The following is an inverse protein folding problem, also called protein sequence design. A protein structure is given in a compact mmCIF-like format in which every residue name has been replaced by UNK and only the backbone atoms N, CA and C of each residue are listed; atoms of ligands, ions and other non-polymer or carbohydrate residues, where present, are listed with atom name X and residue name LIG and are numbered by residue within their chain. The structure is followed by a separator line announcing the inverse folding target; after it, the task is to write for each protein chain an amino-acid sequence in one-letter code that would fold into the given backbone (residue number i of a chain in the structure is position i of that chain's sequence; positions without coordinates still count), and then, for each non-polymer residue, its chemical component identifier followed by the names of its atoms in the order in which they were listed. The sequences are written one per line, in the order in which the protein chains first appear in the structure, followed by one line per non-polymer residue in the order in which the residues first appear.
data_IF_575129056224
#
_entry.id   IF_575129056224
#
_cell.length_a   1.000
_cell.length_b   1.000
_cell.length_c   1.000
_cell.angle_alpha   90.00
_cell.angle_beta   90.00
_cell.angle_gamma   90.00
#
_symmetry.space_group_name_H-M   'P 1'
#
loop_
_entity.id
_entity.type
_entity.pdbx_description
1 polymer ?
#
# COMPACT_ATOMS: atom_id res chain seq x y z
N UNK A 1 2.12 -4.12 -25.20
CA UNK A 1 2.97 -3.76 -24.03
C UNK A 1 3.31 -2.68 -23.39
N UNK A 2 3.13 -1.42 -24.01
CA UNK A 2 3.56 -0.76 -23.13
C UNK A 2 1.77 -0.25 -23.05
N UNK A 3 1.00 -0.36 -23.75
CA UNK A 3 -0.47 -0.39 -22.78
C UNK A 3 -0.70 -1.29 -21.76
N UNK A 4 -0.41 -2.10 -21.69
CA UNK A 4 -0.27 -3.21 -20.93
C UNK A 4 0.39 -3.36 -19.70
N UNK A 5 1.31 -2.47 -19.56
CA UNK A 5 2.47 -2.21 -18.48
C UNK A 5 1.68 -1.19 -17.64
N UNK A 6 1.25 0.32 -18.72
CA UNK A 6 0.50 1.35 -18.06
C UNK A 6 -0.56 0.92 -17.44
N UNK A 7 -1.78 -0.08 -17.77
CA UNK A 7 -2.91 -0.48 -16.93
C UNK A 7 -2.45 -1.23 -15.53
N UNK A 8 -1.11 -2.72 -15.67
CA UNK A 8 -1.05 -2.83 -14.56
C UNK A 8 -0.12 -1.65 -13.55
N UNK A 9 0.49 -0.83 -13.77
CA UNK A 9 1.18 -0.10 -13.12
C UNK A 9 -0.49 1.06 -12.54
N UNK A 10 -0.78 1.33 -12.94
CA UNK A 10 -1.96 2.09 -12.80
C UNK A 10 -2.86 1.22 -11.31
N UNK A 11 -3.02 -0.57 -11.72
CA UNK A 11 -3.93 -1.17 -10.79
C UNK A 11 -2.95 -1.66 -9.75
N UNK A 12 -1.75 -1.89 -9.94
CA UNK A 12 -0.94 -1.65 -8.49
C UNK A 12 -0.72 -0.36 -7.82
N UNK A 13 -0.61 1.12 -8.03
CA UNK A 13 -0.92 2.15 -7.68
C UNK A 13 -2.03 1.90 -6.89
N UNK A 14 -3.63 1.90 -7.71
CA UNK A 14 -4.68 1.83 -6.66
C UNK A 14 -4.79 0.91 -5.92
N UNK A 15 -4.39 -0.29 -5.70
CA UNK A 15 -4.17 -1.54 -4.99
C UNK A 15 -3.64 -1.15 -3.61
N UNK A 16 -2.27 -0.18 -3.88
CA UNK A 16 -1.66 0.34 -3.06
C UNK A 16 -2.07 1.34 -2.33
N UNK A 17 -2.89 2.66 -3.01
CA UNK A 17 -3.65 3.13 -2.23
C UNK A 17 -4.70 2.74 -1.21
N UNK A 18 -5.65 1.69 -2.02
CA UNK A 18 -6.47 1.02 -1.39
C UNK A 18 -6.38 0.09 -0.02
N UNK A 19 -5.04 -0.35 -0.07
CA UNK A 19 -4.56 -0.89 1.29
C UNK A 19 -4.10 -0.34 2.29
N UNK A 20 -3.37 1.37 1.94
CA UNK A 20 -2.95 2.55 2.82
C UNK A 20 -4.01 3.23 3.79
N UNK A 21 -5.36 3.34 2.63
CA UNK A 21 -6.31 3.73 3.61
C UNK A 21 -7.19 2.80 4.42
N UNK A 22 -6.99 1.44 3.88
CA UNK A 22 -7.96 0.64 4.91
C UNK A 22 -6.64 0.69 6.12
N UNK A 23 -5.92 0.45 6.16
CA UNK A 23 -4.81 0.34 7.03
C UNK A 23 -5.00 1.60 8.04
N UNK A 24 -4.93 2.50 7.34
CA UNK A 24 -5.68 4.07 8.13
C UNK A 24 -7.08 4.01 9.18
N UNK A 25 -8.33 3.53 8.19
CA UNK A 25 -9.24 3.29 8.70
C UNK A 25 -9.06 2.46 9.59
N UNK A 26 -8.81 1.14 9.90
CA UNK A 26 -7.91 0.25 10.69
C UNK A 26 -7.41 0.59 12.08
N UNK A 27 -6.26 1.51 11.98
CA UNK A 27 -5.90 2.25 13.06
C UNK A 27 -6.97 3.23 13.74
N UNK A 28 -7.79 3.94 13.05
CA UNK A 28 -8.51 5.04 13.48
C UNK A 28 -9.87 4.15 14.14
N UNK A 29 -10.20 2.94 13.75
CA UNK A 29 -11.40 2.06 14.51
C UNK A 29 -10.52 1.58 15.52
N UNK A 30 -9.43 1.53 15.67
CA UNK A 30 -8.72 0.75 16.92
C UNK A 30 -8.62 2.49 17.69
N UNK A 31 -8.69 3.28 17.74
CA UNK A 31 -8.23 4.30 18.69
C UNK A 31 -6.96 4.95 18.41
N UNK A 32 -6.03 4.38 17.48
CA UNK A 32 -4.96 5.03 17.22
C UNK A 32 -4.24 6.06 16.40
N UNK A 33 -4.89 6.95 16.59
CA UNK A 33 -4.72 8.16 16.09
C UNK A 33 -3.87 9.15 15.40
N UNK A 34 -2.65 8.37 16.57
CA UNK A 34 -1.44 8.97 16.18
C UNK A 34 -0.47 8.41 14.75
N UNK A 35 -0.52 6.51 14.88
CA UNK A 35 -0.21 5.88 14.23
C UNK A 35 -0.79 6.43 13.14
N UNK A 36 -2.35 6.35 12.86
CA UNK A 36 -3.22 6.91 11.96
C UNK A 36 -2.53 8.08 11.16
N UNK A 37 -2.41 9.15 11.74
CA UNK A 37 -1.33 10.00 10.67
C UNK A 37 -0.04 9.89 10.56
N UNK A 38 0.79 9.42 10.93
CA UNK A 38 2.28 9.11 10.74
C UNK A 38 2.31 8.21 9.65
N UNK A 39 1.12 6.93 9.48
CA UNK A 39 1.49 6.23 7.85
C UNK A 39 1.27 7.59 6.62
N UNK A 40 0.65 8.39 6.86
CA UNK A 40 0.69 9.64 5.67
C UNK A 40 1.91 10.48 5.53
N UNK A 41 2.43 10.14 7.04
CA UNK A 41 3.82 11.06 6.81
C UNK A 41 5.54 10.23 6.23
N UNK A 42 4.69 9.00 6.84
CA UNK A 42 6.07 7.79 6.24
C UNK A 42 5.42 6.82 5.51
N UNK A 43 4.79 6.41 5.09
CA UNK A 43 4.26 5.53 4.16
C UNK A 43 4.54 4.10 4.23
N UNK A 44 5.95 3.76 3.97
CA UNK A 44 6.43 2.47 5.07
C UNK A 44 6.19 1.71 6.15
N UNK A 45 5.72 2.81 7.09
CA UNK A 45 4.90 2.10 8.11
C UNK A 45 3.64 1.36 8.26
N UNK A 46 2.98 2.14 6.82
CA UNK A 46 1.50 1.50 6.94
C UNK A 46 1.89 -0.18 7.17
N UNK A 47 2.65 -0.87 6.05
CA UNK A 47 2.95 -2.35 6.10
C UNK A 47 3.17 -3.07 6.94
N UNK A 48 4.31 -2.02 7.89
CA UNK A 48 4.86 -2.86 9.18
C UNK A 48 3.25 -2.79 10.20
N UNK A 49 2.84 -1.71 10.43
CA UNK A 49 1.58 -1.92 11.61
C UNK A 49 0.68 -2.50 10.94
N UNK A 50 0.34 -3.10 9.64
CA UNK A 50 -0.68 -3.95 9.17
C UNK A 50 -0.36 -5.25 9.58
N UNK A 51 1.21 -5.56 10.13
CA UNK A 51 1.92 -7.06 9.65
C UNK A 51 1.46 -6.93 11.46
N UNK A 52 1.41 -5.92 12.57
CA UNK A 52 1.18 -5.91 13.64
C UNK A 52 -0.24 -6.31 14.21
N UNK A 53 -1.12 -5.95 13.83
CA UNK A 53 -2.61 -6.17 13.87
C UNK A 53 -3.33 -6.91 12.92
N UNK A 54 -2.52 -7.83 12.40
CA UNK A 54 -2.88 -9.15 11.82
C UNK A 54 -4.30 -8.54 10.46
N UNK A 55 -3.46 -7.40 9.81
CA UNK A 55 -4.23 -7.02 8.77
C UNK A 55 -3.16 -7.25 7.11
N UNK A 56 -3.09 -8.82 7.42
CA UNK A 56 -2.05 -9.53 6.41
C UNK A 56 -3.13 -9.21 4.90
N UNK A 57 -4.31 -9.38 4.89
CA UNK A 57 -4.72 -8.67 3.53
C UNK A 57 -4.45 -7.71 2.62
N UNK A 58 -4.56 -6.45 3.67
CA UNK A 58 -3.55 -5.07 3.63
C UNK A 58 -2.32 -5.18 3.05
N UNK A 59 -1.45 -5.29 4.32
CA UNK A 59 0.41 -5.76 4.30
C UNK A 59 0.36 -6.44 2.53
N UNK A 60 -0.09 -7.51 2.23
CA UNK A 60 0.09 -8.20 1.05
C UNK A 60 -0.30 -7.24 -0.27
N UNK A 61 -1.49 -6.55 -0.35
CA UNK A 61 -1.84 -5.75 -1.17
C UNK A 61 -0.79 -4.37 -1.23
N UNK A 62 -0.26 -3.90 0.02
CA UNK A 62 0.30 -2.65 -0.14
C UNK A 62 1.72 -3.28 -0.89
N UNK A 63 2.31 -4.29 -0.10
CA UNK A 63 3.84 -4.83 -0.49
C UNK A 63 4.03 -5.27 -2.13
N UNK A 64 3.06 -5.77 -2.71
CA UNK A 64 2.58 -6.74 -3.52
C UNK A 64 2.33 -5.57 -4.60
N UNK A 65 1.29 -4.12 -3.95
CA UNK A 65 1.13 -3.22 -5.56
C UNK A 65 2.63 -2.81 -5.45
N UNK A 66 3.30 -2.01 -4.16
CA UNK A 66 4.62 -1.58 -4.13
C UNK A 66 5.14 -2.32 -5.03
N UNK A 67 5.79 -3.68 -4.97
CA UNK A 67 6.85 -4.61 -5.65
C UNK A 67 6.42 -4.79 -7.61
N UNK A 68 5.32 -4.85 -7.32
CA UNK A 68 4.69 -5.07 -8.52
C UNK A 68 5.07 -3.09 -9.69
N UNK A 69 4.46 -1.95 -8.91
CA UNK A 69 4.94 -0.84 -9.44
C UNK A 69 6.80 -1.18 -9.39
N UNK A 70 7.17 -1.18 -8.66
CA UNK A 70 8.76 -1.13 -8.67
C UNK A 70 9.22 -1.38 -9.83
N UNK A 71 8.94 -2.86 -9.77
CA UNK A 71 9.38 -3.81 -11.15
C UNK A 71 9.11 -3.51 -12.12
N UNK A 72 7.58 -2.86 -12.79
CA UNK A 72 7.12 -2.87 -13.95
C UNK A 72 8.01 -1.58 -14.59
N UNK A 73 8.16 -0.43 -13.54
CA UNK A 73 9.07 0.72 -13.60
C UNK A 73 10.36 0.84 -14.06
N UNK A 74 10.71 -0.14 -13.35
CA UNK A 74 12.45 -0.51 -13.59
C UNK A 74 12.90 -0.95 -14.93
N UNK A 75 11.63 -1.97 -15.25
CA UNK A 75 11.83 -2.37 -16.49
C UNK A 75 11.50 -1.85 -17.68
N UNK A 76 10.70 -0.78 -17.57
CA UNK A 76 9.94 0.27 -18.83
C UNK A 76 10.60 1.44 -19.27
N UNK A 77 11.80 1.93 -18.18
CA UNK A 77 12.54 2.66 -18.57
C UNK A 77 13.71 2.83 -18.70
#
# INVERSE_FOLDING_TARGET
MRDLAGVVLVVAILAMVVAHVAIARALVGRGELRRACLIFVVPPLAPLWATERGLGRWFLLWVGGFAAYALISSLAG
#
